data_IF_124855441676
#
_entry.id   IF_124855441676
#
_cell.length_a   1.000
_cell.length_b   1.000
_cell.length_c   1.000
_cell.angle_alpha   90.00
_cell.angle_beta   90.00
_cell.angle_gamma   90.00
#
_symmetry.space_group_name_H-M   'P 1'
#
loop_
_entity.id
_entity.type
_entity.pdbx_description
1 polymer ?
#
# COMPACT_ATOMS: atom_id res chain seq x y z
N UNK A 1 -11.17 -1.70 -25.58
CA UNK A 1 -10.13 -2.12 -26.80
C UNK A 1 -9.99 -3.37 -25.80
N UNK A 2 -9.54 -4.78 -26.40
CA UNK A 2 -8.80 -5.72 -25.51
C UNK A 2 -7.73 -5.32 -25.79
N UNK A 3 -6.67 -5.77 -24.25
CA UNK A 3 -5.73 -5.29 -23.91
C UNK A 3 -4.73 -6.63 -24.60
N UNK A 4 -3.73 -6.23 -25.04
CA UNK A 4 -2.82 -6.71 -26.17
C UNK A 4 -1.55 -7.17 -24.99
N UNK A 5 -1.30 -8.74 -24.58
CA UNK A 5 -0.91 -9.02 -23.49
C UNK A 5 0.46 -9.27 -23.75
N UNK A 6 0.98 -8.65 -22.47
CA UNK A 6 2.97 -8.95 -22.84
C UNK A 6 3.05 -10.72 -22.23
N UNK A 7 3.42 -11.57 -22.98
CA UNK A 7 3.63 -12.68 -22.96
C UNK A 7 5.18 -12.95 -22.33
N UNK A 8 6.16 -11.91 -22.41
CA UNK A 8 7.51 -11.95 -21.06
C UNK A 8 7.12 -13.00 -20.35
N UNK A 9 8.22 -14.10 -19.95
CA UNK A 9 8.42 -15.11 -18.66
C UNK A 9 9.04 -14.21 -17.52
N UNK A 10 9.69 -13.07 -17.82
CA UNK A 10 10.52 -12.55 -16.62
C UNK A 10 9.04 -11.50 -16.17
N UNK A 11 9.18 -10.78 -15.18
CA UNK A 11 8.60 -9.63 -14.74
C UNK A 11 9.69 -8.43 -14.59
N UNK A 12 9.28 -7.53 -15.10
CA UNK A 12 9.74 -5.84 -15.03
C UNK A 12 10.67 -6.34 -13.66
N UNK A 13 12.26 -6.03 -14.01
CA UNK A 13 12.75 -5.57 -12.71
C UNK A 13 11.97 -4.28 -12.21
N UNK A 14 12.31 -4.38 -10.22
CA UNK A 14 12.61 -3.09 -9.50
C UNK A 14 13.83 -2.70 -9.73
N UNK A 15 13.79 -0.97 -9.90
CA UNK A 15 14.50 -0.23 -10.29
C UNK A 15 15.11 -0.07 -8.65
N UNK A 16 16.19 0.04 -8.34
CA UNK A 16 17.02 0.11 -6.89
C UNK A 16 18.24 1.03 -7.05
N UNK A 17 18.46 1.70 -5.75
CA UNK A 17 19.90 2.64 -5.66
C UNK A 17 20.65 1.55 -6.01
N UNK A 18 21.58 2.52 -6.46
CA UNK A 18 23.12 1.90 -6.15
C UNK A 18 23.66 1.86 -5.39
N UNK A 19 24.56 0.36 -4.95
CA UNK A 19 24.83 0.05 -3.97
C UNK A 19 25.59 1.28 -2.89
N UNK A 20 26.66 1.85 -3.65
CA UNK A 20 27.37 3.08 -3.54
C UNK A 20 26.42 4.77 -3.10
N UNK A 21 25.45 4.45 -3.12
CA UNK A 21 24.49 5.17 -2.85
C UNK A 21 23.24 5.27 -2.00
N UNK A 22 22.98 4.35 -1.86
CA UNK A 22 22.24 3.90 -0.64
C UNK A 22 23.03 3.34 0.47
N UNK A 23 24.24 2.89 0.72
CA UNK A 23 25.11 2.90 1.87
C UNK A 23 25.16 4.36 2.71
N UNK A 24 24.55 5.58 2.04
CA UNK A 24 25.44 7.13 2.31
C UNK A 24 23.64 7.65 2.85
N UNK A 25 22.78 7.30 2.45
CA UNK A 25 21.04 7.69 2.57
C UNK A 25 20.41 6.82 3.45
N UNK A 26 19.36 7.23 3.59
CA UNK A 26 18.12 6.47 4.36
C UNK A 26 16.90 6.59 3.57
N UNK A 27 17.17 6.91 2.16
CA UNK A 27 15.49 7.13 1.33
C UNK A 27 15.25 5.53 0.70
N UNK A 28 14.36 5.75 0.31
CA UNK A 28 13.96 4.04 0.10
C UNK A 28 14.42 3.60 -1.02
N UNK A 29 15.28 2.34 -1.46
CA UNK A 29 15.96 1.62 -1.50
C UNK A 29 15.22 1.25 -2.90
N UNK A 30 14.30 0.70 -2.75
CA UNK A 30 13.91 0.20 -4.18
C UNK A 30 12.64 1.69 -4.63
N UNK A 31 13.09 2.22 -6.01
CA UNK A 31 12.61 3.59 -6.51
C UNK A 31 11.35 3.24 -7.23
N UNK A 32 10.68 1.97 -7.23
CA UNK A 32 9.01 1.78 -7.57
C UNK A 32 9.07 1.82 -8.86
N UNK A 33 8.36 1.41 -9.55
CA UNK A 33 7.69 1.02 -11.28
C UNK A 33 7.84 3.30 -11.73
N UNK A 34 8.35 3.10 -13.09
CA UNK A 34 7.81 3.97 -13.67
C UNK A 34 6.44 3.56 -14.35
N UNK A 35 5.86 4.48 -15.12
CA UNK A 35 4.28 4.62 -15.70
C UNK A 35 4.54 3.63 -16.21
N UNK A 36 5.61 3.68 -17.60
CA UNK A 36 5.23 2.62 -18.32
C UNK A 36 5.75 1.26 -18.19
N UNK A 37 6.90 0.94 -17.33
CA UNK A 37 6.90 0.04 -16.72
C UNK A 37 5.86 -0.60 -16.14
N UNK A 38 4.91 0.01 -15.29
CA UNK A 38 3.63 -0.52 -14.52
C UNK A 38 2.36 -1.14 -15.70
N UNK A 39 2.32 0.17 -16.11
CA UNK A 39 1.76 -0.74 -17.66
C UNK A 39 2.03 -2.14 -18.49
N UNK A 40 3.37 -2.18 -18.61
CA UNK A 40 3.82 -2.99 -19.33
C UNK A 40 3.80 -4.17 -18.10
N UNK A 41 4.39 -3.91 -16.78
CA UNK A 41 3.91 -5.56 -15.93
C UNK A 41 2.78 -5.44 -16.02
N UNK A 42 1.76 -5.03 -15.93
CA UNK A 42 0.34 -5.01 -16.02
C UNK A 42 -0.52 -6.18 -17.36
N UNK A 43 0.26 -5.55 -18.58
CA UNK A 43 0.08 -6.51 -19.76
C UNK A 43 0.34 -7.81 -19.69
N UNK A 44 1.11 -8.49 -18.50
CA UNK A 44 1.70 -9.80 -18.24
C UNK A 44 0.46 -10.60 -17.57
N UNK A 45 -0.86 -9.61 -16.85
CA UNK A 45 -1.81 -10.35 -16.27
C UNK A 45 -2.28 -10.87 -16.96
N UNK A 46 -3.44 -12.66 -17.09
CA UNK A 46 -3.91 -13.37 -17.74
C UNK A 46 -5.14 -13.13 -17.69
N UNK A 47 -5.67 -12.32 -16.43
CA UNK A 47 -7.16 -11.92 -15.62
C UNK A 47 -7.50 -13.40 -15.90
N UNK A 48 -7.15 -14.39 -15.41
CA UNK A 48 -7.64 -16.06 -14.82
C UNK A 48 -8.65 -16.16 -14.41
N UNK A 49 -10.27 -16.57 -14.88
CA UNK A 49 -11.22 -16.99 -14.82
C UNK A 49 -11.66 -17.50 -13.51
N UNK A 50 -10.50 -18.23 -12.42
CA UNK A 50 -10.49 -18.64 -11.38
C UNK A 50 -9.51 -17.44 -10.61
N UNK A 51 -9.08 -16.78 -10.74
CA UNK A 51 -8.50 -15.62 -10.00
C UNK A 51 -7.78 -15.78 -8.70
N UNK A 52 -6.74 -17.32 -8.44
CA UNK A 52 -5.96 -17.21 -8.04
C UNK A 52 -5.62 -16.59 -6.72
N UNK A 53 -4.69 -15.76 -7.60
CA UNK A 53 -4.18 -14.74 -6.66
C UNK A 53 -5.28 -13.68 -5.65
N UNK A 54 -6.47 -13.78 -6.15
CA UNK A 54 -7.84 -12.96 -4.96
C UNK A 54 -7.58 -13.94 -3.80
N UNK A 55 -7.89 -15.13 -4.71
CA UNK A 55 -8.13 -16.21 -3.28
C UNK A 55 -7.48 -16.19 -2.43
N UNK A 56 -5.78 -15.91 -2.95
CA UNK A 56 -4.94 -15.75 -1.65
C UNK A 56 -4.38 -14.32 -1.01
N UNK A 57 -5.20 -13.72 -1.22
CA UNK A 57 -4.91 -12.38 -0.84
C UNK A 57 -5.69 -12.33 0.36
N UNK A 58 -5.39 -11.95 1.63
CA UNK A 58 -5.88 -12.39 2.80
C UNK A 58 -6.91 -11.36 2.76
N UNK A 59 -7.32 -9.77 2.37
CA UNK A 59 -8.58 -9.46 2.06
C UNK A 59 -8.88 -9.11 0.72
N UNK A 60 -8.92 -10.16 0.31
CA UNK A 60 -9.90 -10.69 -1.39
C UNK A 60 -9.62 -9.44 -2.07
N UNK A 61 -8.24 -8.33 -2.03
CA UNK A 61 -8.36 -7.52 -3.32
C UNK A 61 -8.60 -8.12 -4.84
N UNK A 62 -9.66 -8.10 -5.56
CA UNK A 62 -9.67 -8.35 -6.92
C UNK A 62 -8.89 -7.97 -7.83
N UNK A 63 -7.55 -8.71 -7.45
CA UNK A 63 -6.42 -8.20 -8.21
C UNK A 63 -6.36 -8.29 -9.84
N UNK A 64 -6.74 -9.07 -10.48
CA UNK A 64 -7.18 -9.33 -12.49
C UNK A 64 -7.52 -7.75 -12.40
N UNK A 65 -8.69 -7.38 -11.55
CA UNK A 65 -9.40 -6.10 -12.01
C UNK A 65 -8.88 -4.99 -12.13
N UNK A 66 -8.24 -4.82 -10.67
CA UNK A 66 -7.26 -3.38 -10.56
C UNK A 66 -6.02 -3.49 -11.87
N UNK A 67 -5.18 -4.55 -11.65
CA UNK A 67 -4.25 -4.98 -13.06
C UNK A 67 -4.90 -4.79 -14.18
N UNK A 68 -6.02 -4.94 -14.51
CA UNK A 68 -6.62 -4.79 -16.04
C UNK A 68 -6.94 -3.06 -16.26
N UNK A 69 -7.06 -2.56 -14.76
CA UNK A 69 -7.15 -1.21 -15.14
C UNK A 69 -5.98 -0.04 -15.34
N UNK A 70 -4.93 -0.85 -14.44
CA UNK A 70 -3.41 -0.59 -14.64
C UNK A 70 -2.91 -0.72 -16.24
N UNK A 71 -2.99 -2.09 -16.84
CA UNK A 71 -2.90 -2.17 -18.20
C UNK A 71 -3.72 -1.35 -19.14
N UNK A 72 -4.80 -0.69 -19.35
CA UNK A 72 -5.77 -0.07 -19.78
C UNK A 72 -5.35 1.77 -19.37
N UNK A 73 -4.76 1.74 -18.40
CA UNK A 73 -4.10 3.59 -17.93
C UNK A 73 -4.94 4.34 -17.10
N UNK A 74 -5.86 3.37 -16.65
CA UNK A 74 -6.79 3.65 -15.88
C UNK A 74 -6.22 4.08 -14.36
N UNK A 75 -5.28 4.67 -14.01
CA UNK A 75 -4.82 4.25 -12.78
C UNK A 75 -6.32 4.76 -11.37
N UNK A 76 -6.82 5.80 -12.00
CA UNK A 76 -7.76 5.88 -10.65
C UNK A 76 -8.42 4.82 -10.58
N UNK A 77 -8.84 3.95 -11.46
CA UNK A 77 -10.14 3.13 -11.58
C UNK A 77 -8.97 1.90 -10.91
N UNK A 78 -8.19 1.71 -11.39
CA UNK A 78 -7.09 0.41 -10.31
C UNK A 78 -7.16 1.19 -9.17
N UNK A 79 -6.55 2.19 -8.40
CA UNK A 79 -7.12 2.76 -7.46
C UNK A 79 -8.43 2.19 -6.39
N UNK A 80 -9.29 2.97 -6.99
CA UNK A 80 -10.80 2.54 -6.27
C UNK A 80 -11.06 1.07 -6.28
N UNK A 81 -10.52 0.08 -7.03
CA UNK A 81 -10.54 -1.38 -7.00
C UNK A 81 -9.70 -2.14 -5.56
N UNK A 82 -8.51 -1.25 -5.62
CA UNK A 82 -7.65 -1.91 -4.43
C UNK A 82 -8.22 -1.46 -3.09
N UNK A 83 -8.56 0.24 -3.34
CA UNK A 83 -9.05 0.68 -1.74
C UNK A 83 -10.71 0.18 -1.45
N UNK A 84 -11.26 -0.64 -2.44
CA UNK A 84 -12.49 -1.21 -1.62
C UNK A 84 -12.32 -2.37 -1.03
N UNK A 85 -11.11 -3.10 -0.98
CA UNK A 85 -10.71 -3.97 0.29
C UNK A 85 -9.72 -3.59 1.21
N UNK A 86 -8.72 -3.03 0.98
CA UNK A 86 -7.86 -2.71 1.57
C UNK A 86 -7.43 -1.18 1.88
N UNK A 87 -7.09 -0.86 2.95
CA UNK A 87 -7.04 0.58 3.25
C UNK A 87 -5.59 1.02 3.71
N UNK A 88 -4.79 0.84 3.59
CA UNK A 88 -2.97 0.44 3.14
C UNK A 88 -2.88 -0.08 1.99
N UNK A 89 -2.89 0.05 0.50
CA UNK A 89 -2.35 -0.47 -0.39
C UNK A 89 -0.90 -0.31 -0.70
N UNK A 90 -0.78 1.17 0.15
CA UNK A 90 0.60 1.99 0.10
C UNK A 90 1.97 1.17 0.69
N UNK A 91 1.19 0.78 2.03
CA UNK A 91 1.96 -0.19 2.71
C UNK A 91 1.69 -1.71 2.60
N UNK A 92 0.80 -1.95 2.02
CA UNK A 92 0.53 -3.59 1.78
C UNK A 92 2.08 -3.77 0.59
N UNK A 93 1.33 -3.29 -0.54
CA UNK A 93 2.54 -3.31 -1.77
C UNK A 93 4.19 -3.27 -1.36
N UNK A 94 3.78 -2.67 -0.46
CA UNK A 94 6.01 -3.11 -0.02
C UNK A 94 6.08 -3.63 1.17
N UNK A 95 5.57 -4.21 1.71
CA UNK A 95 5.94 -5.42 2.64
C UNK A 95 4.72 -6.47 3.45
N UNK A 96 3.79 -6.45 2.30
CA UNK A 96 3.01 -7.84 2.05
C UNK A 96 4.42 -9.24 1.82
N UNK A 97 4.37 -10.00 2.42
CA UNK A 97 4.76 -11.78 1.85
C UNK A 97 4.42 -11.60 0.21
N UNK A 98 4.15 -11.41 -0.69
CA UNK A 98 3.21 -11.30 -1.59
C UNK A 98 3.57 -12.83 -2.43
N UNK A 99 5.15 -12.93 -2.46
CA UNK A 99 5.72 -14.46 -3.05
C UNK A 99 4.75 -15.68 -2.27
N UNK A 100 4.81 -15.53 -0.99
CA UNK A 100 3.74 -16.46 -0.29
C UNK A 100 2.27 -16.60 -0.69
N UNK A 101 1.61 -15.25 -0.96
CA UNK A 101 0.61 -15.18 -0.64
C UNK A 101 -0.35 -14.50 -2.46
N UNK A 102 -0.31 -13.73 -3.31
CA UNK A 102 -1.38 -13.44 -4.51
C UNK A 102 0.16 -13.78 -5.33
N UNK A 103 0.89 -13.59 -5.32
CA UNK A 103 1.89 -14.17 -6.29
C UNK A 103 2.38 -15.49 -6.34
N UNK A 104 2.71 -15.97 -4.76
CA UNK A 104 2.74 -17.00 -5.36
C UNK A 104 1.90 -18.41 -5.82
N UNK A 105 0.58 -17.41 -5.94
CA UNK A 105 -0.51 -18.37 -6.77
C UNK A 105 -0.96 -18.11 -7.88
N UNK A 106 -0.10 -16.93 -8.19
CA UNK A 106 -0.21 -16.53 -9.61
C UNK A 106 0.19 -17.66 -10.82
N UNK A 107 -0.69 -17.65 -11.67
CA UNK A 107 -0.53 -18.96 -12.65
C UNK A 107 0.72 -18.82 -13.63
N UNK A 108 1.16 -17.30 -13.90
CA UNK A 108 2.17 -17.32 -14.26
C UNK A 108 3.50 -17.41 -14.16
N UNK A 109 3.30 -17.68 -12.42
CA UNK A 109 4.81 -18.48 -11.97
C UNK A 109 4.85 -19.84 -11.87
N UNK A 110 4.00 -20.43 -13.00
CA UNK A 110 4.22 -21.85 -13.38
C UNK A 110 5.16 -22.06 -14.45
N UNK A 111 5.41 -21.39 -15.42
CA UNK A 111 6.32 -21.43 -16.62
C UNK A 111 7.10 -20.31 -16.94
N UNK A 112 7.26 -19.41 -15.77
CA UNK A 112 8.12 -18.53 -15.49
C UNK A 112 7.94 -17.90 -14.36
N UNK A 113 7.78 -16.16 -14.24
CA UNK A 113 8.04 -15.47 -12.86
C UNK A 113 6.33 -14.77 -12.70
N UNK A 114 5.84 -14.83 -11.63
CA UNK A 114 4.46 -13.96 -11.17
C UNK A 114 4.49 -12.71 -11.75
N UNK A 115 3.29 -12.73 -12.38
CA UNK A 115 3.11 -10.90 -12.25
C UNK A 115 3.44 -10.42 -10.89
N UNK A 116 4.07 -9.31 -10.78
CA UNK A 116 4.65 -8.32 -9.49
C UNK A 116 3.44 -7.46 -8.96
N UNK A 117 2.82 -8.30 -8.37
CA UNK A 117 1.47 -7.98 -8.06
C UNK A 117 1.65 -6.98 -6.95
N UNK A 118 2.78 -7.46 -6.43
CA UNK A 118 2.28 -6.06 -4.76
C UNK A 118 3.50 -4.83 -6.03
N UNK A 119 4.49 -5.00 -6.60
CA UNK A 119 5.01 -3.37 -7.29
C UNK A 119 3.89 -2.82 -7.78
N UNK A 120 2.87 -3.38 -8.72
CA UNK A 120 1.68 -2.37 -9.40
C UNK A 120 0.84 -2.32 -8.09
N UNK A 121 0.10 -2.69 -6.82
CA UNK A 121 -0.29 -2.47 -5.80
C UNK A 121 0.64 -0.89 -5.61
N UNK A 122 1.33 -1.26 -5.13
CA UNK A 122 2.48 0.16 -4.83
C UNK A 122 2.04 1.32 -5.73
N UNK A 123 2.80 1.25 -7.02
CA UNK A 123 2.73 2.02 -7.97
C UNK A 123 1.37 2.63 -8.10
N UNK A 124 0.34 1.96 -8.26
CA UNK A 124 -1.26 2.56 -8.04
C UNK A 124 -1.35 3.76 -7.07
N UNK A 125 -0.80 3.13 -5.51
CA UNK A 125 -1.11 3.89 -4.26
C UNK A 125 -0.19 4.94 -4.59
N UNK A 126 0.87 5.04 -4.87
CA UNK A 126 2.44 6.03 -5.12
C UNK A 126 1.87 7.22 -6.18
N UNK A 127 0.99 6.80 -7.47
CA UNK A 127 0.76 7.27 -8.09
C UNK A 127 -0.40 8.36 -7.87
N UNK A 128 -1.80 7.28 -7.18
CA UNK A 128 -2.68 8.12 -6.73
C UNK A 128 -2.77 9.36 -5.84
N UNK A 129 -1.58 9.54 -4.54
CA UNK A 129 -1.55 10.31 -3.67
C UNK A 129 -0.66 11.56 -4.17
N UNK A 130 0.54 11.02 -5.70
CA UNK A 130 0.90 12.29 -6.25
C UNK A 130 -0.31 13.27 -7.01
N UNK A 131 -1.09 12.78 -7.58
CA UNK A 131 -1.54 12.98 -8.81
C UNK A 131 -3.31 13.48 -8.38
N UNK A 132 -3.48 12.78 -7.31
CA UNK A 132 -5.13 13.39 -6.81
C UNK A 132 -5.09 13.94 -5.79
N UNK A 133 -5.87 14.89 -5.80
CA UNK A 133 -6.06 15.57 -4.13
C UNK A 133 -7.31 14.77 -3.66
N UNK A 134 -7.16 13.95 -2.64
CA UNK A 134 -8.46 13.14 -2.16
C UNK A 134 -9.12 14.65 -0.99
N UNK A 135 -10.19 14.88 -1.23
CA UNK A 135 -11.15 15.70 -0.45
C UNK A 135 -12.24 14.33 -0.28
N UNK A 136 -11.94 13.51 0.48
CA UNK A 136 -13.24 12.83 1.27
C UNK A 136 -14.02 13.82 1.54
N UNK A 137 -16.12 13.85 1.53
CA UNK A 137 -16.79 14.24 2.49
C UNK A 137 -17.02 12.97 3.32
N UNK A 138 -16.67 13.28 4.55
CA UNK A 138 -17.34 12.15 5.89
C UNK A 138 -18.37 12.09 5.57
N UNK A 139 -18.66 10.95 5.93
CA UNK A 139 -19.75 10.56 6.16
C UNK A 139 -21.41 11.38 6.79
N UNK A 140 -22.44 11.11 6.44
CA UNK A 140 -23.29 11.44 7.81
C UNK A 140 -23.08 10.60 8.85
N UNK A 141 -22.90 11.53 9.95
CA UNK A 141 -22.70 10.67 11.57
C UNK A 141 -24.17 9.68 11.75
N UNK A 142 -23.15 8.36 12.44
CA UNK A 142 -24.22 7.53 12.76
C UNK A 142 -25.06 7.46 14.41
N UNK A 143 -24.05 8.76 14.97
CA UNK A 143 -24.25 9.11 16.21
C UNK A 143 -23.75 7.96 16.99
N UNK A 144 -22.88 7.10 16.80
CA UNK A 144 -21.98 6.49 17.45
C UNK A 144 -20.23 6.98 17.75
N UNK A 145 -19.83 6.89 18.77
CA UNK A 145 -18.76 7.18 18.79
C UNK A 145 -17.48 5.78 19.38
N UNK A 146 -16.57 5.61 18.56
CA UNK A 146 -15.90 4.40 18.67
C UNK A 146 -14.01 4.80 19.34
N UNK A 147 -13.42 4.48 20.10
CA UNK A 147 -12.45 4.56 21.03
C UNK A 147 -11.51 2.94 20.06
N UNK A 148 -10.62 3.17 19.39
CA UNK A 148 -9.23 2.55 18.86
C UNK A 148 -7.84 2.40 19.87
N UNK A 149 -7.47 1.62 20.13
CA UNK A 149 -6.25 1.33 21.06
C UNK A 149 -4.94 1.28 20.23
N UNK A 150 -4.53 1.65 19.62
CA UNK A 150 -2.95 2.06 19.14
C UNK A 150 -3.41 2.18 17.76
N UNK A 151 -2.52 2.72 17.47
CA UNK A 151 -2.60 3.56 15.73
C UNK A 151 -1.37 2.51 14.60
N UNK A 152 -1.29 1.32 15.41
CA UNK A 152 -0.94 0.34 13.74
C UNK A 152 -1.54 0.15 13.37
N UNK A 153 -1.15 -0.89 11.88
CA UNK A 153 -1.85 -1.18 10.83
C UNK A 153 -3.11 -1.50 11.02
N UNK A 154 -3.48 -2.48 11.99
CA UNK A 154 -4.76 -2.71 12.10
C UNK A 154 -5.65 -1.71 12.47
N UNK A 155 -5.34 -1.08 14.03
CA UNK A 155 -6.28 0.17 14.15
C UNK A 155 -6.08 0.92 13.31
N UNK A 156 -5.17 1.58 12.70
CA UNK A 156 -5.72 2.29 11.54
C UNK A 156 -6.25 1.72 10.53
N UNK A 157 -6.79 0.71 10.03
CA UNK A 157 -7.22 0.19 9.03
C UNK A 157 -9.03 0.01 9.48
N UNK A 158 -8.91 -0.42 11.08
CA UNK A 158 -9.96 -0.05 11.79
C UNK A 158 -11.26 1.47 11.86
N UNK A 159 -9.59 1.89 11.73
CA UNK A 159 -10.18 3.26 12.06
C UNK A 159 -11.03 4.20 10.53
N UNK A 160 -10.48 3.68 9.63
CA UNK A 160 -10.80 3.89 8.21
C UNK A 160 -11.63 3.96 8.25
N UNK A 161 -11.86 2.35 8.00
CA UNK A 161 -13.40 1.50 8.01
C UNK A 161 -14.30 1.55 8.46
N UNK A 162 -14.15 2.02 9.92
CA UNK A 162 -15.15 2.69 11.13
C UNK A 162 -15.64 4.30 10.28
N UNK A 163 -14.82 4.49 10.23
CA UNK A 163 -15.33 6.43 9.50
C UNK A 163 -16.02 6.90 8.60
N UNK A 164 -15.59 5.61 7.52
CA UNK A 164 -16.45 5.91 6.19
C UNK A 164 -17.78 5.10 6.57
N UNK A 165 -18.04 4.57 7.47
CA UNK A 165 -19.41 3.69 7.94
C UNK A 165 -20.38 5.12 9.06
N UNK A 166 -19.34 6.43 9.33
CA UNK A 166 -20.22 7.44 9.69
C UNK A 166 -19.87 7.30 11.22
N UNK A 167 -18.75 6.19 11.84
CA UNK A 167 -18.74 6.34 13.26
C UNK A 167 -17.67 7.49 13.50
N UNK A 168 -17.45 8.05 14.50
CA UNK A 168 -16.94 8.80 15.19
C UNK A 168 -15.54 8.37 15.80
N UNK A 169 -14.63 8.17 15.28
CA UNK A 169 -13.67 7.06 15.64
C UNK A 169 -12.52 8.44 16.47
N UNK A 170 -12.25 7.96 17.78
CA UNK A 170 -10.55 8.47 18.38
C UNK A 170 -9.51 7.29 18.14
N UNK A 171 -9.06 7.59 17.66
CA UNK A 171 -7.81 7.06 18.57
C UNK A 171 -6.36 6.89 19.24
N UNK A 172 -6.15 6.20 20.21
CA UNK A 172 -5.06 6.32 21.44
C UNK A 172 -4.27 5.88 20.69
N UNK A 173 -2.78 6.63 20.84
CA UNK A 173 -1.72 5.69 20.71
C UNK A 173 -0.66 6.25 22.03
N UNK A 174 0.48 5.22 22.16
CA UNK A 174 1.44 5.39 23.01
C UNK A 174 2.43 6.02 22.86
N UNK A 175 2.76 5.70 21.56
CA UNK A 175 4.15 6.38 20.76
C UNK A 175 4.01 7.96 20.18
N UNK A 176 4.79 8.88 20.11
CA UNK A 176 4.77 9.95 19.61
C UNK A 176 4.37 10.05 18.21
N UNK A 177 4.74 8.73 17.56
CA UNK A 177 4.42 8.33 16.28
C UNK A 177 3.19 7.93 15.63
N UNK A 178 1.99 7.75 14.51
CA UNK A 178 1.19 6.53 14.62
C UNK A 178 1.68 5.75 13.23
N UNK A 179 1.27 4.51 13.35
CA UNK A 179 2.04 3.64 12.35
C UNK A 179 2.19 2.57 12.96
N UNK A 180 3.13 2.62 14.33
CA UNK A 180 3.13 1.42 14.82
C UNK A 180 4.52 0.73 14.40
N UNK A 181 4.70 -1.02 14.48
CA UNK A 181 5.78 -1.45 13.63
C UNK A 181 6.51 -0.91 12.59
N UNK A 182 5.59 -0.56 11.43
CA UNK A 182 6.05 -0.63 10.60
C UNK A 182 7.05 1.48 10.30
N UNK A 183 6.80 1.76 11.25
CA UNK A 183 7.67 3.10 11.79
C UNK A 183 8.16 2.99 12.82
N UNK A 184 8.11 2.68 13.48
CA UNK A 184 9.18 2.29 14.85
C UNK A 184 10.51 1.06 14.68
N UNK A 185 9.78 0.08 13.66
CA UNK A 185 11.15 -0.72 13.68
C UNK A 185 11.84 -0.45 12.55
N UNK A 186 10.98 -0.02 11.42
CA UNK A 186 12.57 0.52 10.20
C UNK A 186 12.99 1.79 10.95
N UNK A 187 12.38 2.43 11.35
CA UNK A 187 13.16 3.68 11.28
C UNK A 187 14.29 3.27 12.90
N UNK A 188 13.67 2.57 13.80
CA UNK A 188 14.64 2.46 15.28
C UNK A 188 15.62 1.23 15.35
N UNK A 189 15.59 0.23 14.62
CA UNK A 189 16.36 -0.79 14.00
C UNK A 189 17.92 -0.36 13.20
N UNK A 190 17.52 0.65 12.47
CA UNK A 190 18.43 1.06 11.59
C UNK A 190 19.51 2.25 12.77
N UNK A 191 18.73 2.85 13.84
CA UNK A 191 19.00 3.86 14.28
C UNK A 191 19.85 3.46 14.87
N UNK A 192 18.90 2.53 16.05
CA UNK A 192 20.23 1.46 17.39
C UNK A 192 21.16 1.33 16.80
N UNK A 193 21.80 1.10 15.69
CA UNK A 193 22.77 0.37 15.09
C UNK A 193 23.63 1.71 14.90
N UNK A 194 23.77 2.80 14.35
CA UNK A 194 24.34 3.78 14.25
C UNK A 194 24.48 5.09 14.75
N UNK A 195 23.46 5.17 15.82
CA UNK A 195 23.75 6.14 17.27
C UNK A 195 23.23 7.69 16.64
N UNK A 196 22.55 7.81 15.36
CA UNK A 196 21.73 8.98 14.64
C UNK A 196 20.35 9.46 14.60
N UNK A 197 20.06 9.84 15.77
CA UNK A 197 18.63 10.36 15.02
C UNK A 197 18.10 11.55 14.31
N UNK A 198 17.57 11.36 13.46
CA UNK A 198 17.04 12.14 12.80
C UNK A 198 15.22 11.83 11.81
N UNK A 199 14.28 12.07 12.95
CA UNK A 199 13.08 11.50 13.30
C UNK A 199 12.40 11.30 11.76
N UNK A 200 12.68 12.58 10.78
CA UNK A 200 11.54 13.12 9.85
C UNK A 200 11.83 12.97 8.47
N UNK A 201 12.31 12.17 7.94
CA UNK A 201 12.18 11.51 6.75
C UNK A 201 11.86 10.70 5.51
N UNK A 202 11.54 9.50 6.10
CA UNK A 202 11.35 8.11 5.62
C UNK A 202 9.70 8.14 5.51
N UNK A 203 9.03 8.16 5.91
CA UNK A 203 7.32 8.38 6.09
C UNK A 203 6.46 9.57 6.35
N UNK A 204 6.45 10.54 6.11
CA UNK A 204 5.88 12.15 6.08
C UNK A 204 4.77 11.74 5.71
N UNK A 205 4.48 11.03 4.22
CA UNK A 205 3.65 10.45 3.59
C UNK A 205 2.35 9.38 3.36
N UNK A 206 2.85 8.42 4.08
CA UNK A 206 2.32 7.40 4.51
C UNK A 206 1.04 7.74 5.58
N UNK A 207 0.72 8.82 6.22
CA UNK A 207 -0.40 8.59 7.17
C UNK A 207 -1.38 9.79 6.45
N UNK A 208 -1.23 10.49 5.64
CA UNK A 208 -2.08 11.68 4.90
C UNK A 208 -3.13 10.28 3.95
N UNK A 209 -3.82 9.89 4.63
CA UNK A 209 -5.26 9.30 4.18
C UNK A 209 -6.22 10.48 4.63
N UNK A 210 -6.57 11.06 3.63
CA UNK A 210 -8.01 11.77 3.98
C UNK A 210 -9.13 11.69 4.37
N UNK A 211 -9.19 10.31 4.67
CA UNK A 211 -9.82 9.51 6.37
C UNK A 211 -9.97 10.05 7.54
N UNK A 212 -8.74 10.28 7.82
CA UNK A 212 -8.88 10.75 9.36
C UNK A 212 -8.84 12.30 9.86
N UNK A 213 -9.96 12.76 9.97
CA UNK A 213 -10.54 13.84 10.66
C UNK A 213 -9.11 14.05 11.85
N UNK A 214 -8.42 15.51 11.70
CA UNK A 214 -7.26 16.22 12.39
C UNK A 214 -7.29 16.10 14.00
N UNK A 215 -8.07 14.80 14.11
CA UNK A 215 -8.04 14.94 15.93
C UNK A 215 -7.17 13.72 16.57
N UNK A 216 -5.64 13.59 16.22
CA UNK A 216 -5.27 12.39 17.47
C UNK A 216 -5.33 13.13 18.35
N UNK A 217 -5.96 12.79 19.19
CA UNK A 217 -5.83 13.34 20.50
C UNK A 217 -4.31 12.25 20.95
N UNK A 218 -3.26 12.57 21.61
CA UNK A 218 -2.59 11.85 22.23
C UNK A 218 -2.87 12.23 23.89
N UNK A 219 -3.21 11.66 24.50
CA UNK A 219 -3.49 11.49 26.32
C UNK A 219 -2.07 11.16 26.48
N UNK A 220 -1.05 11.45 26.88
CA UNK A 220 -0.54 10.75 27.68
C UNK A 220 -1.19 10.50 29.08
N UNK A 221 -1.11 8.74 29.42
CA UNK A 221 -1.50 8.24 30.18
C UNK A 221 -0.14 7.91 30.78
N UNK A 222 0.50 8.21 31.91
CA UNK A 222 1.86 7.77 32.67
C UNK A 222 0.92 6.25 33.84
#
# INVERSE_FOLDING_TARGET
MAVTRNMNPKKCPMPSQEPDVRNKNFDEVALGYTYDMAVNEAKRCLNCPTKPCRSACPVQIDIPAFIERVANEDMEGAYRVLTASSALPAVCGRVCPQENQCEGKCVRGIKGESVAIGRLERFVADWHREHVADHPQAPAPNGHKVAIIGAGPSGLTAAGDLAKLGYQVTIYEALHLAGGVPVSYTHLDVYKRQGQYTPYKLFPHFFYSPFFPSHIVLPFLL
#
